data_IF_699340594629
#
_entry.id   IF_699340594629
#
_cell.length_a   1.000
_cell.length_b   1.000
_cell.length_c   1.000
_cell.angle_alpha   90.00
_cell.angle_beta   90.00
_cell.angle_gamma   90.00
#
_symmetry.space_group_name_H-M   'P 1'
#
loop_
_entity.id
_entity.type
_entity.pdbx_description
1 polymer ?
#
# COMPACT_ATOMS: atom_id res chain seq x y z
N UNK A 1 -6.01 3.90 -19.70
CA UNK A 1 -5.60 3.38 -18.95
C UNK A 1 -6.78 3.10 -17.53
N UNK A 2 -7.11 1.61 -17.47
CA UNK A 2 -8.48 1.79 -16.39
C UNK A 2 -8.12 1.04 -15.27
N UNK A 3 -9.16 1.09 -14.45
CA UNK A 3 -8.96 -0.16 -13.09
C UNK A 3 -9.90 -0.09 -12.57
N UNK A 4 -10.48 -1.22 -11.69
CA UNK A 4 -11.67 -1.05 -11.17
C UNK A 4 -11.36 -0.65 -9.40
N UNK A 5 -12.15 0.16 -8.71
CA UNK A 5 -12.21 0.61 -7.77
C UNK A 5 -12.17 -0.25 -6.77
N UNK A 6 -12.70 -0.97 -6.54
CA UNK A 6 -13.40 -2.26 -5.91
C UNK A 6 -12.17 -3.61 -6.15
N UNK A 7 -11.63 -3.35 -6.61
CA UNK A 7 -10.48 -4.59 -7.03
C UNK A 7 -9.74 -4.38 -5.68
N UNK A 8 -9.75 -5.90 -4.88
CA UNK A 8 -8.87 -6.34 -4.02
C UNK A 8 -7.15 -5.84 -4.43
N UNK A 9 -6.49 -6.29 -5.33
CA UNK A 9 -5.42 -6.53 -6.15
C UNK A 9 -5.13 -4.80 -5.69
N UNK A 10 -6.26 -3.69 -6.46
CA UNK A 10 -5.67 -2.60 -6.46
C UNK A 10 -5.76 -1.53 -5.12
N UNK A 11 -6.55 -1.99 -3.70
CA UNK A 11 -6.31 -2.05 -2.44
C UNK A 11 -4.93 -2.37 -1.95
N UNK A 12 -4.80 -3.59 -2.17
CA UNK A 12 -3.67 -4.17 -1.75
C UNK A 12 -2.51 -3.40 -2.60
N UNK A 13 -2.22 -2.80 -3.63
CA UNK A 13 -1.15 -2.28 -4.33
C UNK A 13 -1.23 -0.67 -3.86
N UNK A 14 -2.48 -0.35 -3.77
CA UNK A 14 -2.69 1.16 -2.98
C UNK A 14 -1.73 1.35 -1.31
N UNK A 15 -2.03 0.28 -0.68
CA UNK A 15 -1.38 -0.08 0.35
C UNK A 15 0.47 -0.12 0.26
N UNK A 16 0.93 -0.97 -0.54
CA UNK A 16 2.19 -1.15 -0.80
C UNK A 16 3.06 0.21 -1.06
N UNK A 17 2.30 1.06 -2.19
CA UNK A 17 2.79 1.92 -2.40
C UNK A 17 2.51 3.29 -1.56
N UNK A 18 1.43 3.26 -1.00
CA UNK A 18 1.28 4.42 0.01
C UNK A 18 2.39 4.17 1.39
N UNK A 19 2.43 2.88 1.42
CA UNK A 19 3.59 2.89 2.44
C UNK A 19 4.95 2.86 1.83
N UNK A 20 5.47 3.08 0.80
CA UNK A 20 6.41 3.22 0.69
C UNK A 20 6.65 4.69 0.41
N UNK A 21 5.79 5.48 0.17
CA UNK A 21 5.94 6.69 0.08
C UNK A 21 6.11 7.50 1.27
N UNK A 22 5.04 6.81 2.67
CA UNK A 22 5.50 7.47 4.11
C UNK A 22 6.87 6.82 4.79
N UNK A 23 7.37 5.58 4.33
CA UNK A 23 8.87 5.38 4.55
C UNK A 23 9.98 6.47 4.16
N UNK A 24 9.84 7.49 3.32
CA UNK A 24 10.12 7.89 2.21
C UNK A 24 10.02 9.58 2.74
N UNK A 25 8.58 9.30 4.14
CA UNK A 25 8.56 11.31 4.46
C UNK A 25 7.53 11.55 4.05
N UNK A 26 6.52 10.91 3.05
CA UNK A 26 5.45 11.57 2.67
C UNK A 26 4.36 11.39 3.62
N UNK A 27 3.99 13.06 4.19
CA UNK A 27 2.86 12.62 5.27
C UNK A 27 1.74 12.52 4.67
N UNK A 28 1.31 13.15 3.26
CA UNK A 28 -0.16 12.36 2.37
C UNK A 28 0.16 11.14 2.66
N UNK A 29 0.93 10.42 2.24
CA UNK A 29 1.16 8.87 2.37
C UNK A 29 0.40 8.28 3.22
N UNK A 30 0.83 8.45 4.57
CA UNK A 30 0.58 8.27 6.01
C UNK A 30 -1.19 8.32 6.26
N UNK A 31 -1.33 9.32 6.15
CA UNK A 31 -3.57 9.66 5.35
C UNK A 31 -4.24 8.78 4.50
N UNK A 32 -3.17 8.56 3.09
CA UNK A 32 -4.19 7.56 2.48
C UNK A 32 -4.14 6.35 2.94
N UNK A 33 -2.94 5.72 3.33
CA UNK A 33 -2.53 4.40 3.98
C UNK A 33 -3.60 4.25 5.10
N UNK A 34 -4.05 5.36 5.75
CA UNK A 34 -4.76 4.84 7.25
C UNK A 34 -6.07 5.10 6.31
N UNK A 35 -6.75 5.61 5.15
CA UNK A 35 -8.02 5.48 4.50
C UNK A 35 -8.29 4.35 3.44
N UNK A 36 -7.00 3.93 3.31
CA UNK A 36 -7.27 2.47 2.24
C UNK A 36 -6.98 1.45 3.26
N UNK A 37 -6.78 1.39 4.35
CA UNK A 37 -6.29 0.06 5.48
C UNK A 37 -7.80 -0.16 5.95
N UNK A 38 -8.46 1.25 6.02
CA UNK A 38 -10.08 0.58 6.34
C UNK A 38 -11.13 -0.16 5.31
N UNK A 39 -10.50 0.02 4.00
CA UNK A 39 -11.42 -0.89 3.31
C UNK A 39 -10.85 -2.35 2.97
N UNK A 40 -9.85 -2.69 4.08
CA UNK A 40 -8.99 -3.78 3.39
C UNK A 40 -9.27 -4.79 4.80
N UNK A 41 -9.40 -6.02 4.37
CA UNK A 41 -9.52 -6.81 5.33
C UNK A 41 -8.12 -6.82 6.07
N UNK A 42 -7.99 -7.35 7.21
CA UNK A 42 -6.63 -8.11 7.96
C UNK A 42 -5.65 -8.96 7.34
N UNK A 43 -6.31 -9.67 6.60
CA UNK A 43 -5.44 -10.63 5.55
C UNK A 43 -4.87 -10.18 4.12
N UNK A 44 -5.53 -8.93 3.82
CA UNK A 44 -5.10 -8.52 2.92
C UNK A 44 -3.79 -7.08 3.00
N UNK A 45 -3.77 -6.64 4.49
CA UNK A 45 -3.73 -5.84 4.84
C UNK A 45 -2.20 -6.66 5.22
N UNK A 46 -2.04 -7.84 5.70
CA UNK A 46 -0.77 -8.79 5.84
C UNK A 46 0.06 -8.69 4.29
N UNK A 47 -0.58 -9.27 3.85
CA UNK A 47 -0.31 -9.29 2.04
C UNK A 47 0.34 -8.13 1.42
N UNK A 48 -0.21 -7.18 1.74
CA UNK A 48 0.52 -5.87 1.54
C UNK A 48 1.37 -5.50 2.23
N UNK A 49 1.19 -5.26 3.00
CA UNK A 49 2.69 -5.42 4.62
C UNK A 49 4.07 -5.63 3.90
N UNK A 50 3.74 -6.87 3.25
CA UNK A 50 5.33 -8.11 2.89
C UNK A 50 5.23 -7.55 1.53
N UNK A 51 4.28 -7.56 0.75
CA UNK A 51 4.59 -6.82 -0.61
C UNK A 51 5.56 -5.55 -0.37
N UNK A 52 5.09 -4.80 0.58
CA UNK A 52 5.94 -3.10 0.60
C UNK A 52 7.29 -3.68 1.22
N UNK A 53 7.32 -4.11 2.20
CA UNK A 53 8.89 -4.51 2.34
C UNK A 53 9.25 -5.35 1.28
N UNK A 54 9.12 -6.48 0.93
CA UNK A 54 9.86 -6.62 -0.79
C UNK A 54 10.67 -5.37 -1.64
N UNK A 55 9.43 -4.82 -1.84
CA UNK A 55 9.71 -3.76 -2.91
C UNK A 55 10.47 -2.90 -1.85
N UNK A 56 10.61 -2.31 -1.30
CA UNK A 56 11.37 -1.46 -0.36
C UNK A 56 12.84 -1.79 -0.13
N UNK A 57 12.98 -3.06 -0.07
CA UNK A 57 13.90 -3.82 -0.12
C UNK A 57 14.76 -3.44 -1.65
N UNK A 58 14.15 -3.91 -2.31
CA UNK A 58 14.46 -3.70 -4.57
C UNK A 58 15.00 -1.97 -4.53
N UNK A 59 14.23 -1.52 -3.86
CA UNK A 59 14.38 -0.08 -4.04
C UNK A 59 15.55 0.92 -3.68
N UNK A 60 15.99 0.07 -2.01
CA UNK A 60 17.02 0.65 -1.69
C UNK A 60 18.14 -0.59 -1.78
N UNK A 61 17.79 -1.12 -2.81
CA UNK A 61 19.42 -2.05 -2.75
C UNK A 61 19.86 -1.66 -4.64
#
# INVERSE_FOLDING_TARGET
MYYEVNDFANNVMAYMWWSIAKAQGDENAAFNLDIVKKAMTPADISKAQALAAEMWEKINN
#
